data_IF_842003896555
#
_entry.id   IF_842003896555
#
_cell.length_a   1.000
_cell.length_b   1.000
_cell.length_c   1.000
_cell.angle_alpha   90.00
_cell.angle_beta   90.00
_cell.angle_gamma   90.00
#
_symmetry.space_group_name_H-M   'P 1'
#
loop_
_entity.id
_entity.type
_entity.pdbx_description
1 polymer ?
#
# COMPACT_ATOMS: atom_id res chain seq x y z
N UNK A 1 -45.41 -14.29 -35.20
CA UNK A 1 -45.30 -12.79 -35.29
C UNK A 1 -45.10 -12.12 -33.15
N UNK A 2 -45.41 -12.71 -32.63
CA UNK A 2 -45.64 -11.69 -31.15
C UNK A 2 -44.18 -12.82 -30.59
N UNK A 3 -43.55 -13.76 -30.76
CA UNK A 3 -42.71 -14.23 -29.93
C UNK A 3 -41.35 -13.84 -30.57
N UNK A 4 -41.31 -13.73 -31.70
CA UNK A 4 -40.34 -13.04 -31.85
C UNK A 4 -39.96 -12.09 -31.58
N UNK A 5 -40.67 -11.12 -31.64
CA UNK A 5 -41.12 -8.98 -30.99
C UNK A 5 -40.69 -9.01 -30.00
N UNK A 6 -40.84 -10.55 -28.93
CA UNK A 6 -40.66 -10.82 -27.37
C UNK A 6 -38.87 -11.07 -26.97
N UNK A 7 -38.53 -11.36 -27.70
CA UNK A 7 -37.02 -11.94 -27.93
C UNK A 7 -36.25 -11.13 -28.69
N UNK A 8 -36.69 -10.53 -29.35
CA UNK A 8 -36.00 -8.92 -29.59
C UNK A 8 -36.18 -8.20 -28.41
N UNK A 9 -36.86 -7.76 -27.89
CA UNK A 9 -37.34 -6.67 -26.60
C UNK A 9 -36.15 -7.04 -25.67
N UNK A 10 -36.38 -8.49 -25.55
CA UNK A 10 -35.62 -9.04 -23.59
C UNK A 10 -34.08 -8.96 -24.23
N UNK A 11 -33.92 -9.19 -25.68
CA UNK A 11 -31.92 -9.15 -25.83
C UNK A 11 -31.74 -8.03 -26.00
N UNK A 12 -32.41 -6.92 -26.56
CA UNK A 12 -32.44 -5.22 -26.61
C UNK A 12 -32.31 -4.52 -24.73
N UNK A 13 -32.88 -5.18 -24.30
CA UNK A 13 -33.07 -4.85 -22.66
C UNK A 13 -31.30 -5.24 -22.16
N UNK A 14 -31.24 -6.85 -22.26
CA UNK A 14 -29.90 -7.54 -21.96
C UNK A 14 -28.70 -6.07 -22.24
N UNK A 15 -28.89 -6.13 -23.64
CA UNK A 15 -27.47 -5.20 -24.05
C UNK A 15 -27.36 -3.73 -24.04
N UNK A 16 -28.40 -3.49 -23.57
CA UNK A 16 -28.50 -2.06 -23.39
C UNK A 16 -28.22 -1.40 -21.90
N UNK A 17 -28.68 -2.70 -20.89
CA UNK A 17 -28.19 -2.87 -19.55
C UNK A 17 -26.66 -2.70 -19.52
N UNK A 18 -26.38 -3.92 -20.64
CA UNK A 18 -24.50 -4.32 -20.19
C UNK A 18 -23.99 -2.64 -20.63
N UNK A 19 -24.29 -2.25 -21.79
CA UNK A 19 -23.84 -1.10 -22.01
C UNK A 19 -23.71 -0.29 -21.10
N UNK A 20 -25.07 -0.04 -20.53
CA UNK A 20 -25.07 1.18 -19.26
C UNK A 20 -24.46 0.76 -17.97
N UNK A 21 -24.77 -0.25 -17.61
CA UNK A 21 -23.47 -0.66 -16.75
C UNK A 21 -22.06 -0.74 -17.04
N UNK A 22 -22.00 -1.39 -18.01
CA UNK A 22 -20.33 -1.12 -18.32
C UNK A 22 -19.84 0.29 -18.26
N UNK A 23 -20.45 1.20 -18.93
CA UNK A 23 -20.13 2.91 -18.85
C UNK A 23 -20.66 3.22 -17.37
N UNK A 24 -21.16 2.57 -16.08
CA UNK A 24 -21.02 3.28 -15.07
C UNK A 24 -20.05 2.64 -14.21
N UNK A 25 -19.45 1.61 -14.45
CA UNK A 25 -18.57 1.22 -13.91
C UNK A 25 -17.09 1.41 -13.95
N UNK A 26 -17.11 1.71 -15.52
CA UNK A 26 -15.94 2.45 -15.93
C UNK A 26 -15.96 4.19 -14.98
N UNK A 27 -16.49 4.35 -15.28
CA UNK A 27 -16.61 6.18 -14.74
C UNK A 27 -16.18 5.88 -13.22
N UNK A 28 -16.99 5.00 -12.31
CA UNK A 28 -16.37 4.49 -11.21
C UNK A 28 -14.86 4.44 -10.72
N UNK A 29 -14.50 3.52 -11.32
CA UNK A 29 -13.29 3.13 -11.18
C UNK A 29 -12.29 3.99 -11.52
N UNK A 30 -12.73 5.12 -12.94
CA UNK A 30 -11.89 6.15 -13.11
C UNK A 30 -11.98 7.10 -12.29
N UNK A 31 -12.58 7.54 -11.27
CA UNK A 31 -13.08 9.16 -10.11
C UNK A 31 -12.08 8.15 -8.86
N UNK A 32 -12.57 6.85 -8.76
CA UNK A 32 -11.23 6.34 -7.46
C UNK A 32 -9.99 6.15 -7.61
N UNK A 33 -9.35 6.07 -9.21
CA UNK A 33 -8.02 6.39 -9.50
C UNK A 33 -7.59 7.85 -9.05
N UNK A 34 -8.63 8.96 -10.21
CA UNK A 34 -8.20 10.41 -9.70
C UNK A 34 -8.21 10.94 -8.48
N UNK A 35 -9.30 10.10 -7.56
CA UNK A 35 -9.00 10.67 -5.91
C UNK A 35 -7.46 10.28 -5.35
N UNK A 36 -7.52 8.79 -5.73
CA UNK A 36 -5.92 8.07 -5.07
C UNK A 36 -5.44 8.43 -5.72
N UNK A 37 -5.11 9.52 -6.71
CA UNK A 37 -4.05 10.21 -7.36
C UNK A 37 -3.74 11.05 -6.17
N UNK A 38 -4.88 11.90 -6.53
CA UNK A 38 -4.75 13.30 -5.27
C UNK A 38 -4.10 13.21 -4.26
N UNK A 39 -4.80 11.77 -3.44
CA UNK A 39 -4.49 11.33 -1.76
C UNK A 39 -2.36 11.32 -2.12
N UNK A 40 -2.25 10.38 -2.90
CA UNK A 40 -0.64 10.20 -3.43
C UNK A 40 0.08 11.20 -3.29
N UNK A 41 -0.67 12.38 -4.08
CA UNK A 41 0.71 13.56 -3.92
C UNK A 41 0.39 14.05 -2.75
N UNK A 42 -0.08 13.87 -1.32
CA UNK A 42 -0.24 14.29 -0.04
C UNK A 42 -0.85 15.49 0.09
N UNK A 43 -1.92 16.00 -0.58
CA UNK A 43 -3.30 16.51 -0.17
C UNK A 43 -3.81 16.56 1.10
N UNK A 44 -3.12 17.09 2.21
CA UNK A 44 -3.66 16.88 3.98
C UNK A 44 -4.95 17.64 3.76
N UNK A 45 -5.67 17.77 2.69
CA UNK A 45 -7.27 18.73 2.72
C UNK A 45 -7.92 18.08 1.69
N UNK A 46 -8.70 16.84 2.33
CA UNK A 46 -10.24 16.51 1.31
C UNK A 46 -11.11 17.39 1.62
N UNK A 47 -11.27 18.89 1.07
CA UNK A 47 -12.43 19.41 1.04
C UNK A 47 -13.03 18.52 0.04
N UNK A 48 -14.10 17.67 0.12
CA UNK A 48 -14.58 16.73 -0.46
C UNK A 48 -16.49 17.31 -0.52
N UNK A 49 -16.28 18.13 -1.65
CA UNK A 49 -17.76 18.84 -2.50
C UNK A 49 -18.68 17.53 -1.92
N UNK A 50 -19.98 17.99 -1.45
CA UNK A 50 -20.94 17.07 -0.88
C UNK A 50 -21.98 15.97 -2.14
N UNK A 51 -21.01 15.46 -3.12
CA UNK A 51 -21.89 15.09 -4.04
C UNK A 51 -21.12 13.41 -4.47
N UNK A 52 -19.93 13.18 -3.68
CA UNK A 52 -19.26 11.82 -3.82
C UNK A 52 -20.22 10.80 -2.93
N UNK A 53 -20.27 9.45 -4.19
CA UNK A 53 -20.87 8.26 -3.39
C UNK A 53 -19.71 8.10 -1.82
N UNK A 54 -20.77 8.23 -0.71
CA UNK A 54 -20.21 7.90 0.42
C UNK A 54 -19.51 6.57 1.05
N UNK A 55 -19.76 5.65 0.16
CA UNK A 55 -18.77 4.42 -0.07
C UNK A 55 -17.30 4.59 -0.64
N UNK A 56 -17.16 5.18 -1.58
CA UNK A 56 -15.67 5.53 -2.26
C UNK A 56 -15.20 6.31 -1.01
N UNK A 57 -15.78 7.07 -0.49
CA UNK A 57 -14.80 8.28 0.64
C UNK A 57 -14.75 7.67 1.32
N UNK A 58 -15.19 6.66 1.71
CA UNK A 58 -14.60 5.36 2.94
C UNK A 58 -14.15 4.54 2.77
N UNK A 59 -14.08 4.03 1.24
CA UNK A 59 -12.72 3.52 1.12
C UNK A 59 -11.52 3.82 1.21
N UNK A 60 -11.24 5.25 0.79
CA UNK A 60 -10.17 6.15 0.52
C UNK A 60 -9.68 6.68 2.06
N UNK A 61 -10.45 7.35 3.24
CA UNK A 61 -10.11 7.11 4.15
C UNK A 61 -9.35 5.69 4.88
N UNK A 62 -9.94 5.07 4.60
CA UNK A 62 -9.82 3.65 5.27
C UNK A 62 -7.97 3.10 4.59
N UNK A 63 -8.11 3.37 3.54
CA UNK A 63 -7.12 2.96 2.86
C UNK A 63 -5.79 3.94 3.14
N UNK A 64 -5.70 5.23 3.29
CA UNK A 64 -4.74 6.45 3.99
C UNK A 64 -4.44 5.74 5.12
N UNK A 65 -5.55 5.94 5.71
CA UNK A 65 -5.28 4.96 7.62
C UNK A 65 -4.01 4.27 7.45
N UNK A 66 -4.38 3.12 6.68
CA UNK A 66 -3.83 2.04 6.66
C UNK A 66 -2.17 2.46 6.33
N UNK A 67 -1.73 3.07 4.91
CA UNK A 67 -0.96 3.58 4.40
C UNK A 67 -0.41 4.14 5.44
N UNK A 68 -0.42 5.41 6.13
CA UNK A 68 0.21 5.88 7.25
C UNK A 68 1.16 5.24 8.25
N UNK A 69 0.10 4.30 8.67
CA UNK A 69 0.23 3.51 9.88
C UNK A 69 1.38 2.13 9.11
N UNK A 70 1.23 1.76 7.98
CA UNK A 70 2.35 1.41 7.16
C UNK A 70 3.63 2.28 7.55
N UNK A 71 3.94 3.21 6.90
CA UNK A 71 5.40 3.83 7.17
C UNK A 71 5.62 4.25 8.37
N UNK A 72 4.91 4.51 9.09
CA UNK A 72 5.26 4.89 10.45
C UNK A 72 6.02 3.32 11.13
N UNK A 73 5.80 2.07 11.15
CA UNK A 73 5.96 1.14 11.23
C UNK A 73 7.10 0.48 10.74
N UNK A 74 7.32 1.03 9.64
CA UNK A 74 8.92 1.03 8.78
C UNK A 74 9.92 1.68 9.13
N UNK A 75 9.00 3.46 9.42
CA UNK A 75 10.50 4.19 10.25
C UNK A 75 10.69 3.57 11.51
N UNK A 76 9.50 3.42 12.13
CA UNK A 76 10.23 2.44 13.46
C UNK A 76 11.16 1.35 13.52
N UNK A 77 11.04 0.51 12.13
CA UNK A 77 11.57 -0.69 12.23
C UNK A 77 13.35 -0.57 12.14
N UNK A 78 12.80 0.52 10.91
CA UNK A 78 14.59 1.22 10.39
C UNK A 78 15.10 1.71 11.78
N UNK A 79 14.53 2.72 12.38
CA UNK A 79 15.73 2.81 13.52
C UNK A 79 15.49 2.08 14.82
N UNK A 80 14.67 1.02 14.81
CA UNK A 80 15.20 0.09 15.62
C UNK A 80 16.45 -0.98 15.64
N UNK A 81 16.54 -1.08 14.03
CA UNK A 81 17.76 -1.40 13.05
C UNK A 81 19.16 -0.78 13.83
N UNK A 82 18.72 0.80 13.23
CA UNK A 82 19.84 1.23 12.98
C UNK A 82 20.56 1.25 14.87
N UNK A 83 19.27 1.70 15.60
CA UNK A 83 20.32 1.60 17.36
C UNK A 83 20.64 0.50 17.48
N UNK A 84 20.38 -0.81 17.20
CA UNK A 84 20.72 -1.90 17.34
C UNK A 84 22.13 -2.23 16.94
N UNK A 85 22.40 -1.92 15.57
CA UNK A 85 23.88 -1.83 15.04
C UNK A 85 24.74 -0.94 15.59
N UNK A 86 24.01 0.31 15.74
CA UNK A 86 25.27 1.56 17.11
C UNK A 86 25.46 1.10 18.15
N UNK A 87 24.03 0.06 18.72
CA UNK A 87 25.10 -0.54 19.98
C UNK A 87 25.69 -1.77 19.83
N UNK A 88 25.85 -2.46 18.94
CA UNK A 88 26.77 -3.34 18.51
C UNK A 88 28.16 -2.53 18.16
N UNK A 89 28.32 -1.69 17.41
CA UNK A 89 29.41 -0.93 17.16
C UNK A 89 29.87 -0.04 18.22
N UNK A 90 29.27 0.42 19.35
CA UNK A 90 29.62 1.06 20.92
C UNK A 90 30.19 0.03 21.51
N UNK A 91 29.57 -0.95 21.82
CA UNK A 91 30.55 -2.07 22.65
C UNK A 91 31.94 -2.23 22.08
N UNK A 92 32.49 -2.08 23.58
CA UNK A 92 34.04 -2.23 23.39
C UNK A 92 34.42 -3.55 23.54
N UNK A 93 34.14 -4.28 24.13
CA UNK A 93 33.81 -6.00 23.45
C UNK A 93 33.77 -6.51 22.04
N UNK A 94 34.47 -7.41 21.11
CA UNK A 94 34.28 -8.41 20.13
C UNK A 94 32.93 -8.66 20.24
N UNK A 95 32.43 -8.59 18.74
CA UNK A 95 31.20 -9.02 18.74
C UNK A 95 31.61 -9.54 17.45
N UNK A 96 30.79 -11.15 17.22
CA UNK A 96 31.12 -12.01 16.46
C UNK A 96 29.96 -12.73 15.72
N UNK A 97 28.70 -12.29 14.72
CA UNK A 97 27.97 -13.37 14.68
C UNK A 97 28.22 -14.66 13.40
N UNK A 98 27.39 -15.81 13.70
CA UNK A 98 28.01 -16.89 13.23
C UNK A 98 26.52 -17.42 12.82
N UNK A 99 26.40 -17.89 11.66
CA UNK A 99 25.09 -18.18 10.53
C UNK A 99 24.69 -19.65 11.39
N UNK A 100 23.95 -20.65 11.11
CA UNK A 100 23.17 -21.79 11.36
C UNK A 100 24.62 -23.19 10.69
N UNK A 101 25.36 -22.57 9.93
CA UNK A 101 26.59 -23.19 8.96
C UNK A 101 28.07 -22.87 9.42
N UNK A 102 28.14 -21.76 10.23
CA UNK A 102 29.48 -21.64 11.74
C UNK A 102 30.12 -19.99 10.66
N UNK A 103 29.78 -19.81 9.57
CA UNK A 103 30.11 -19.04 8.75
C UNK A 103 29.87 -17.52 9.17
N UNK A 104 30.73 -16.62 9.15
CA UNK A 104 31.04 -15.42 9.42
C UNK A 104 30.05 -14.83 8.71
N UNK A 105 28.32 -13.65 9.86
CA UNK A 105 27.73 -12.68 8.72
C UNK A 105 27.75 -11.40 9.51
N UNK A 106 28.29 -11.28 10.74
CA UNK A 106 28.36 -9.86 11.39
C UNK A 106 30.23 -10.19 12.19
N UNK A 107 30.34 -8.94 11.99
CA UNK A 107 31.70 -8.14 12.65
C UNK A 107 31.34 -7.20 13.29
N UNK A 108 31.41 -6.65 14.57
CA UNK A 108 31.93 -4.96 14.82
C UNK A 108 33.06 -4.58 14.72
N UNK A 109 33.27 -3.21 15.23
CA UNK A 109 34.22 -2.55 15.22
C UNK A 109 34.92 -2.84 15.90
N UNK A 110 34.43 -2.96 17.13
CA UNK A 110 35.52 -3.45 18.12
C UNK A 110 36.52 -4.92 18.46
N UNK A 111 35.46 -5.90 17.05
CA UNK A 111 36.30 -7.21 17.05
C UNK A 111 37.37 -7.17 15.83
N UNK A 112 36.92 -6.23 15.06
CA UNK A 112 38.06 -5.66 14.10
C UNK A 112 39.33 -5.24 14.69
N UNK A 113 39.12 -4.55 15.70
CA UNK A 113 40.27 -3.93 15.59
C UNK A 113 41.00 -4.65 17.07
N UNK A 114 40.68 -5.64 17.56
CA UNK A 114 40.74 -6.80 18.59
C UNK A 114 41.79 -8.24 17.62
N UNK A 115 41.24 -8.35 15.95
CA UNK A 115 41.95 -9.23 15.52
C UNK A 115 42.97 -8.59 14.66
N UNK A 116 43.58 -7.13 14.84
CA UNK A 116 44.66 -6.59 14.19
C UNK A 116 44.50 -6.22 12.82
N UNK A 117 43.21 -6.11 12.70
CA UNK A 117 42.86 -5.48 11.32
C UNK A 117 42.13 -4.07 11.62
#
# INVERSE_FOLDING_TARGET
FQVAMLVLLVGGVGVFAAIILGRQFGRQLRRLGDSLSKIADGSKHLNIGAGEPQEITALAVAFNGMLERLNHSYAQLTESEQRSRLLLESVNNGILGLDRQGRLNFINSAAVRMLGY
#
